data_IF_258791199761
#
_entry.id   IF_258791199761
#
_cell.length_a   1.000
_cell.length_b   1.000
_cell.length_c   1.000
_cell.angle_alpha   90.00
_cell.angle_beta   90.00
_cell.angle_gamma   90.00
#
_symmetry.space_group_name_H-M   'P 1'
#
loop_
_entity.id
_entity.type
_entity.pdbx_description
1 polymer ?
#
# COMPACT_ATOMS: atom_id res chain seq x y z
N UNK A 1 -25.33 29.16 31.46
CA UNK A 1 -26.35 28.18 30.84
C UNK A 1 -26.50 28.54 29.45
N UNK A 2 -27.10 29.56 28.65
CA UNK A 2 -27.06 29.98 27.70
C UNK A 2 -25.87 30.10 26.21
N UNK A 3 -25.02 30.23 26.96
CA UNK A 3 -23.91 30.97 26.72
C UNK A 3 -22.89 29.34 27.03
N UNK A 4 -22.85 28.32 27.59
CA UNK A 4 -22.42 27.22 28.02
C UNK A 4 -22.97 26.08 26.70
N UNK A 5 -24.39 26.10 26.74
CA UNK A 5 -24.80 25.27 25.98
C UNK A 5 -24.54 25.42 24.66
N UNK A 6 -24.61 26.88 24.00
CA UNK A 6 -23.61 27.41 22.81
C UNK A 6 -22.67 27.23 22.07
N UNK A 7 -21.63 27.00 24.21
CA UNK A 7 -20.60 26.41 24.01
C UNK A 7 -19.93 24.88 23.81
N UNK A 8 -20.99 23.86 24.06
CA UNK A 8 -21.05 22.55 24.10
C UNK A 8 -21.92 22.32 22.66
N UNK A 9 -22.29 22.98 22.11
CA UNK A 9 -23.10 23.22 20.57
C UNK A 9 -21.72 23.01 19.79
N UNK A 10 -20.99 24.25 19.94
CA UNK A 10 -19.96 24.21 19.22
C UNK A 10 -18.62 23.02 19.11
N UNK A 11 -18.18 22.83 20.09
CA UNK A 11 -17.57 21.48 20.36
C UNK A 11 -18.06 20.11 19.52
N UNK A 12 -19.52 19.93 19.92
CA UNK A 12 -19.67 18.88 18.85
C UNK A 12 -19.53 18.69 17.91
N UNK A 13 -20.21 20.27 17.34
CA UNK A 13 -20.26 20.03 15.88
C UNK A 13 -18.46 20.38 15.18
N UNK A 14 -17.42 20.75 16.06
CA UNK A 14 -15.96 21.01 15.69
C UNK A 14 -15.41 19.21 15.70
N UNK A 15 -16.37 18.19 16.55
CA UNK A 15 -16.04 16.80 16.48
C UNK A 15 -16.68 16.28 15.45
N UNK A 16 -17.51 16.52 15.02
CA UNK A 16 -18.35 16.13 14.05
C UNK A 16 -17.61 16.71 12.61
N UNK A 17 -17.24 17.69 12.25
CA UNK A 17 -16.54 18.41 11.21
C UNK A 17 -15.37 17.39 11.16
N UNK A 18 -14.58 17.20 12.56
CA UNK A 18 -12.75 16.35 12.16
C UNK A 18 -13.52 14.89 11.94
N UNK A 19 -14.82 14.27 12.11
CA UNK A 19 -15.00 12.95 12.71
C UNK A 19 -14.89 12.85 10.55
N UNK A 20 -15.86 13.72 9.89
CA UNK A 20 -16.65 13.93 8.45
C UNK A 20 -15.25 14.24 7.57
N UNK A 21 -13.81 14.73 8.12
CA UNK A 21 -12.58 14.69 7.28
C UNK A 21 -12.12 13.08 7.56
N UNK A 22 -12.07 12.94 8.96
CA UNK A 22 -11.06 11.80 8.76
C UNK A 22 -11.68 10.24 8.25
N UNK A 23 -13.03 10.61 8.32
CA UNK A 23 -13.68 9.13 7.07
C UNK A 23 -13.22 9.46 5.86
N UNK A 24 -12.97 10.59 5.07
CA UNK A 24 -12.16 10.48 3.90
C UNK A 24 -10.81 10.20 3.90
N UNK A 25 -10.11 10.84 4.84
CA UNK A 25 -8.85 10.30 5.15
C UNK A 25 -8.41 9.17 5.58
N UNK A 26 -8.85 8.55 6.40
CA UNK A 26 -8.82 7.12 6.37
C UNK A 26 -9.69 6.07 5.34
N UNK A 27 -9.99 6.70 4.17
CA UNK A 27 -10.77 5.56 3.27
C UNK A 27 -9.45 5.43 2.18
N UNK A 28 -8.71 6.78 2.30
CA UNK A 28 -7.63 7.27 1.09
C UNK A 28 -6.69 6.32 1.35
N UNK A 29 -6.19 6.67 2.97
CA UNK A 29 -4.89 5.68 3.74
C UNK A 29 -5.23 4.33 3.37
N UNK A 30 -6.14 3.87 4.16
CA UNK A 30 -6.84 2.41 3.44
C UNK A 30 -6.62 1.72 1.98
N UNK A 31 -6.74 2.58 1.20
CA UNK A 31 -6.76 2.39 -0.37
C UNK A 31 -5.12 2.28 -0.99
N UNK A 32 -4.46 2.76 -0.34
CA UNK A 32 -3.13 3.00 -0.10
C UNK A 32 -2.13 1.99 0.76
N UNK A 33 -2.74 1.25 1.76
CA UNK A 33 -2.09 0.52 2.62
C UNK A 33 -2.43 -1.02 2.12
N UNK A 34 -1.06 -1.68 2.43
CA UNK A 34 -1.12 -3.02 1.88
C UNK A 34 -1.98 -4.11 2.99
N UNK A 35 -2.21 -5.58 2.60
CA UNK A 35 -2.81 -5.67 3.53
C UNK A 35 -1.75 -6.07 4.98
N UNK A 36 -2.49 -6.08 6.24
CA UNK A 36 -1.52 -6.40 7.05
C UNK A 36 -2.19 -5.88 8.17
N UNK A 37 -1.69 -5.90 9.63
CA UNK A 37 -2.21 -5.45 10.77
C UNK A 37 -2.65 -3.98 11.09
N UNK A 38 -1.50 -2.66 10.06
CA UNK A 38 -1.90 -1.96 10.18
C UNK A 38 -3.14 -1.28 9.61
N UNK A 39 -3.22 -1.91 8.38
CA UNK A 39 -4.84 -1.65 7.47
C UNK A 39 -5.88 -2.12 8.34
N UNK A 40 -5.51 -3.51 8.69
CA UNK A 40 -6.64 -3.82 9.43
C UNK A 40 -7.32 -2.96 10.73
N UNK A 41 -6.07 -2.24 11.18
CA UNK A 41 -6.26 -1.20 12.32
C UNK A 41 -7.07 -0.01 11.73
N UNK A 42 -6.87 0.68 10.78
CA UNK A 42 -7.23 1.67 9.36
C UNK A 42 -8.64 1.17 9.79
N UNK A 43 -9.51 -0.17 8.70
CA UNK A 43 -10.38 -0.22 8.58
C UNK A 43 -11.05 -0.70 9.87
N UNK A 44 -10.78 -0.80 11.05
CA UNK A 44 -12.09 -1.21 12.52
C UNK A 44 -11.76 0.30 13.03
N UNK A 45 -11.14 1.04 12.98
CA UNK A 45 -10.67 2.22 12.95
C UNK A 45 -12.39 3.29 12.32
N UNK A 46 -12.13 3.32 11.09
CA UNK A 46 -13.27 3.77 9.92
C UNK A 46 -14.25 3.68 10.22
N UNK A 47 -14.91 2.36 11.05
CA UNK A 47 -15.86 2.20 11.32
C UNK A 47 -16.76 2.63 12.73
N UNK A 48 -15.41 2.94 13.21
CA UNK A 48 -16.03 3.56 14.54
C UNK A 48 -16.08 5.05 14.43
N UNK A 49 -15.20 5.53 13.57
CA UNK A 49 -15.60 7.45 13.77
C UNK A 49 -16.54 7.05 12.69
N UNK A 50 -17.02 6.35 11.38
CA UNK A 50 -18.43 6.71 11.17
C UNK A 50 -19.49 6.60 11.91
N UNK A 51 -19.60 5.48 13.11
CA UNK A 51 -20.42 5.53 14.20
C UNK A 51 -20.31 7.05 15.36
N UNK A 52 -18.95 7.15 15.03
CA UNK A 52 -18.89 8.44 16.05
C UNK A 52 -19.52 9.63 15.38
N UNK A 53 -19.26 9.60 13.71
CA UNK A 53 -20.26 11.05 13.15
C UNK A 53 -21.68 10.93 13.44
N UNK A 54 -21.94 9.70 13.19
CA UNK A 54 -23.66 9.23 13.38
C UNK A 54 -24.10 9.50 14.99
N UNK A 55 -23.36 9.43 15.82
CA UNK A 55 -23.62 9.64 16.89
C UNK A 55 -24.00 11.19 17.20
N UNK A 56 -22.44 12.02 17.19
CA UNK A 56 -22.56 13.19 17.53
C UNK A 56 -23.77 14.05 16.48
N UNK A 57 -24.00 13.61 15.40
CA UNK A 57 -24.80 14.40 14.26
C UNK A 57 -26.45 14.29 15.42
N UNK A 58 -26.47 13.69 16.05
CA UNK A 58 -27.90 13.02 16.38
C UNK A 58 -28.09 14.17 18.05
N UNK A 59 -26.95 15.01 18.44
CA UNK A 59 -26.76 15.98 19.27
C UNK A 59 -26.37 17.47 19.08
N UNK A 60 -26.13 17.62 18.03
CA UNK A 60 -25.00 18.74 17.22
C UNK A 60 -26.30 19.31 16.64
N UNK A 61 -26.74 20.75 16.94
CA UNK A 61 -27.15 21.30 15.95
C UNK A 61 -26.77 22.38 14.58
N UNK A 62 -27.70 22.29 14.19
CA UNK A 62 -26.70 22.64 12.59
C UNK A 62 -26.32 24.36 12.89
N UNK A 63 -24.59 24.26 13.25
CA UNK A 63 -24.22 25.39 12.94
C UNK A 63 -24.77 26.58 12.11
N UNK A 64 -24.24 27.64 12.25
CA UNK A 64 -24.65 28.77 11.26
C UNK A 64 -23.51 29.07 10.27
N UNK A 65 -24.14 29.46 9.10
CA UNK A 65 -23.20 28.67 7.88
C UNK A 65 -21.68 29.46 8.14
N UNK A 66 -21.80 30.54 8.63
CA UNK A 66 -20.12 31.21 9.00
C UNK A 66 -19.33 30.36 10.19
N UNK A 67 -20.17 29.55 10.79
CA UNK A 67 -19.21 28.94 11.99
C UNK A 67 -18.76 27.86 11.43
N UNK A 68 -19.35 27.09 10.25
CA UNK A 68 -18.56 25.90 9.43
C UNK A 68 -17.43 25.93 8.73
N UNK A 69 -17.24 27.32 8.15
CA UNK A 69 -16.48 27.45 7.49
C UNK A 69 -15.05 27.73 8.39
N UNK A 70 -15.12 28.28 10.04
CA UNK A 70 -13.96 28.92 10.33
C UNK A 70 -13.61 27.20 11.43
N UNK A 71 -14.47 26.59 11.37
CA UNK A 71 -13.89 24.88 11.80
C UNK A 71 -13.35 23.74 11.15
N UNK A 72 -13.74 24.01 9.91
CA UNK A 72 -13.23 23.67 8.30
C UNK A 72 -11.90 23.55 8.40
N UNK A 73 -11.83 25.25 8.49
CA UNK A 73 -10.33 25.39 8.39
C UNK A 73 -9.28 25.60 9.37
N UNK A 74 -10.04 24.81 10.65
CA UNK A 74 -9.03 24.49 11.26
C UNK A 74 -8.39 22.96 11.76
N UNK A 75 -9.54 21.94 10.66
CA UNK A 75 -9.61 20.61 10.71
C UNK A 75 -8.47 20.72 9.76
N UNK A 76 -8.42 21.73 8.45
CA UNK A 76 -7.77 21.43 7.62
C UNK A 76 -5.99 21.88 8.08
N UNK A 77 -6.06 22.93 8.91
CA UNK A 77 -4.79 23.11 9.47
C UNK A 77 -3.75 22.11 10.31
N UNK A 78 -4.67 21.60 11.43
CA UNK A 78 -4.08 19.82 11.90
C UNK A 78 -3.91 19.01 10.97
N UNK A 79 -5.02 19.07 9.82
CA UNK A 79 -4.95 17.44 8.78
C UNK A 79 -3.76 18.26 7.65
N UNK A 80 -3.42 19.69 7.43
CA UNK A 80 -2.65 20.52 6.40
C UNK A 80 -1.81 19.68 5.41
N UNK A 81 -1.24 18.45 5.71
CA UNK A 81 -0.47 17.56 5.01
C UNK A 81 -0.54 16.62 3.92
N UNK A 82 -2.16 15.84 3.93
CA UNK A 82 -3.07 14.90 3.76
C UNK A 82 -2.74 15.41 2.18
N UNK A 83 -3.38 16.26 1.67
CA UNK A 83 -3.51 16.98 0.59
C UNK A 83 -1.93 17.52 -0.50
N UNK A 84 -0.80 16.63 -0.18
CA UNK A 84 0.72 16.81 -0.87
C UNK A 84 0.16 16.37 -2.47
N UNK A 85 -1.09 16.14 -2.86
CA UNK A 85 -1.33 15.31 -4.27
C UNK A 85 -1.18 17.08 -5.30
N UNK A 86 -0.57 18.03 -4.88
CA UNK A 86 -0.08 19.03 -5.24
C UNK A 86 1.38 19.62 -5.37
N UNK A 87 2.03 18.07 -5.33
CA UNK A 87 3.64 18.14 -5.89
C UNK A 87 3.47 17.33 -7.09
N UNK A 88 3.38 17.86 -8.30
CA UNK A 88 3.15 17.13 -9.63
C UNK A 88 4.38 15.82 -10.03
N UNK A 89 4.65 15.48 -11.25
CA UNK A 89 5.38 14.26 -11.09
C UNK A 89 6.65 14.70 -11.40
N UNK A 90 7.23 15.58 -10.61
CA UNK A 90 8.77 16.27 -10.32
C UNK A 90 9.63 15.25 -9.25
N UNK A 91 8.65 15.31 -8.62
CA UNK A 91 9.33 14.96 -6.80
C UNK A 91 9.47 13.42 -7.05
N UNK A 92 8.71 12.39 -8.13
CA UNK A 92 9.09 11.28 -8.05
C UNK A 92 10.68 11.57 -8.90
N UNK A 93 11.34 12.25 -8.99
CA UNK A 93 12.30 12.35 -10.01
C UNK A 93 14.00 12.68 -9.29
N UNK A 94 13.48 12.68 -7.64
CA UNK A 94 14.36 13.45 -6.84
C UNK A 94 14.19 12.55 -5.52
N UNK A 95 14.41 10.94 -5.88
CA UNK A 95 14.89 10.33 -4.40
C UNK A 95 13.89 10.22 -3.38
N UNK A 96 13.03 10.69 -3.49
CA UNK A 96 11.76 11.12 -1.92
C UNK A 96 10.65 10.00 -1.57
N UNK A 97 11.44 9.80 -0.55
CA UNK A 97 11.31 9.11 0.56
C UNK A 97 10.31 7.40 -0.03
N UNK A 98 10.91 6.28 0.96
CA UNK A 98 10.29 5.14 1.11
C UNK A 98 9.16 4.94 1.14
N UNK A 99 8.33 3.87 0.15
CA UNK A 99 6.83 3.67 0.72
C UNK A 99 6.63 3.11 2.35
N UNK A 100 7.33 2.45 2.73
CA UNK A 100 7.79 2.41 4.67
C UNK A 100 7.55 3.45 5.55
N UNK A 101 8.83 4.45 4.98
CA UNK A 101 8.36 6.27 5.15
C UNK A 101 7.36 6.81 5.45
N UNK A 102 6.35 6.71 3.98
CA UNK A 102 5.13 7.19 3.70
C UNK A 102 4.13 6.34 4.58
N UNK A 103 4.01 5.14 4.86
CA UNK A 103 3.21 4.39 6.06
C UNK A 103 3.67 4.89 7.61
N UNK A 104 4.82 4.81 7.68
CA UNK A 104 5.59 5.44 9.29
C UNK A 104 4.57 7.05 9.20
N UNK A 105 4.61 7.86 8.63
CA UNK A 105 4.36 9.46 8.76
C UNK A 105 3.13 9.70 8.62
N UNK A 106 2.61 8.30 7.77
CA UNK A 106 0.56 8.38 7.91
C UNK A 106 0.43 7.93 9.73
N UNK A 107 1.18 7.16 10.02
CA UNK A 107 0.88 6.51 11.84
C UNK A 107 1.25 7.34 12.49
N UNK A 108 2.15 8.52 12.63
CA UNK A 108 2.27 9.87 13.45
C UNK A 108 1.01 10.74 12.99
N UNK A 109 0.78 11.01 12.16
CA UNK A 109 -0.04 12.25 11.45
C UNK A 109 -1.85 11.46 12.13
N UNK A 110 -1.93 10.35 12.71
CA UNK A 110 -3.34 9.74 12.71
C UNK A 110 -2.95 9.86 14.01
N UNK A 111 -1.89 9.27 14.94
CA UNK A 111 -1.74 9.59 16.26
C UNK A 111 -1.93 11.00 16.83
N UNK A 112 -1.48 11.44 15.98
CA UNK A 112 -1.38 13.65 16.31
C UNK A 112 -3.21 13.73 16.37
N UNK A 113 -3.70 12.68 15.38
CA UNK A 113 -5.51 13.61 14.77
C UNK A 113 -5.90 12.67 15.92
N UNK A 114 -5.91 11.76 16.62
CA UNK A 114 -6.12 10.80 18.25
C UNK A 114 -5.94 11.62 19.38
N UNK A 115 -4.65 11.85 19.08
CA UNK A 115 -5.11 13.13 20.82
C UNK A 115 -5.25 14.35 20.50
N UNK A 116 -6.01 14.54 19.51
CA UNK A 116 -6.04 16.23 19.53
C UNK A 116 -8.41 15.89 19.84
N UNK A 117 -8.27 14.47 18.99
CA UNK A 117 -9.92 14.10 18.98
C UNK A 117 -10.02 13.61 20.36
N UNK A 118 -9.09 13.07 21.44
CA UNK A 118 -9.44 12.47 22.83
C UNK A 118 -9.17 14.47 24.08
N UNK A 119 -8.75 14.99 23.38
CA UNK A 119 -8.88 16.13 24.23
C UNK A 119 -9.93 17.30 23.56
N UNK A 120 -10.84 17.13 22.84
CA UNK A 120 -11.93 17.37 22.04
C UNK A 120 -13.11 16.59 22.73
N UNK A 121 -13.04 15.38 22.84
CA UNK A 121 -14.19 14.48 23.80
C UNK A 121 -13.66 15.14 25.45
N UNK A 122 -12.71 15.10 26.24
CA UNK A 122 -12.47 15.19 27.36
C UNK A 122 -13.12 16.85 27.48
N UNK A 123 -13.32 17.99 26.53
CA UNK A 123 -13.97 19.01 27.12
C UNK A 123 -14.99 19.27 26.83
N UNK A 124 -15.27 18.03 25.47
CA UNK A 124 -16.94 17.85 25.73
C UNK A 124 -17.58 17.10 26.99
N UNK A 125 -17.16 15.92 26.97
CA UNK A 125 -16.89 15.52 28.58
C UNK A 125 -17.22 16.47 29.79
N UNK A 126 -16.31 17.32 29.74
CA UNK A 126 -16.67 17.87 30.97
C UNK A 126 -17.51 19.29 31.42
N UNK A 127 -17.75 19.83 29.96
CA UNK A 127 -18.49 20.89 30.00
C UNK A 127 -20.14 19.81 30.04
N UNK A 128 -20.23 19.38 29.16
CA UNK A 128 -21.66 18.16 29.06
C UNK A 128 -22.17 18.04 30.68
N UNK A 129 -21.08 17.31 31.52
CA UNK A 129 -21.29 17.32 32.96
C UNK A 129 -21.74 18.13 33.61
N UNK A 130 -20.88 19.33 33.32
CA UNK A 130 -21.07 20.51 34.40
C UNK A 130 -22.85 20.74 34.27
N UNK A 131 -23.76 21.19 32.80
CA UNK A 131 -24.42 21.16 32.44
C UNK A 131 -25.65 20.59 32.64
N UNK A 132 -25.60 18.64 32.63
CA UNK A 132 -26.68 17.89 33.05
C UNK A 132 -26.68 17.25 31.93
N UNK A 133 -26.09 17.40 30.86
CA UNK A 133 -26.14 16.85 29.52
C UNK A 133 -25.68 15.30 29.52
N UNK A 134 -26.28 14.37 30.20
CA UNK A 134 -25.61 13.32 31.06
C UNK A 134 -25.60 12.34 29.55
N UNK A 135 -26.42 12.16 28.54
CA UNK A 135 -26.07 11.75 26.95
C UNK A 135 -25.24 11.81 26.43
N UNK A 136 -24.77 13.05 26.31
CA UNK A 136 -23.81 13.73 25.42
C UNK A 136 -22.20 13.19 26.43
N UNK A 137 -22.78 13.69 27.56
CA UNK A 137 -21.13 12.95 28.58
C UNK A 137 -21.11 11.54 28.17
N UNK A 138 -21.73 10.65 28.12
CA UNK A 138 -21.75 8.87 28.23
C UNK A 138 -21.44 8.71 26.64
N UNK A 139 -21.65 9.70 25.17
CA UNK A 139 -20.99 9.39 23.97
C UNK A 139 -19.93 9.69 24.33
N UNK A 140 -19.34 11.32 24.51
CA UNK A 140 -18.16 11.62 25.06
C UNK A 140 -17.09 10.77 25.10
N UNK A 141 -17.25 10.24 26.18
CA UNK A 141 -16.29 9.74 27.09
C UNK A 141 -16.41 7.88 26.44
N UNK A 142 -17.55 7.22 25.55
CA UNK A 142 -17.18 5.80 25.05
C UNK A 142 -16.37 6.33 23.35
N UNK A 143 -16.45 7.85 22.78
CA UNK A 143 -15.75 8.17 21.42
C UNK A 143 -14.18 8.08 22.32
N UNK A 144 -14.20 8.73 23.43
CA UNK A 144 -12.25 8.74 24.02
C UNK A 144 -12.13 7.67 24.36
N UNK A 145 -12.97 6.27 24.81
CA UNK A 145 -12.17 5.24 25.27
C UNK A 145 -11.65 4.39 23.60
N UNK A 146 -12.15 5.12 22.16
CA UNK A 146 -12.22 4.46 21.31
C UNK A 146 -10.86 4.65 20.40
N UNK A 147 -11.09 6.62 20.94
CA UNK A 147 -9.66 7.27 20.10
C UNK A 147 -7.56 6.71 21.54
N UNK A 148 -8.42 6.81 22.46
CA UNK A 148 -7.61 6.57 23.26
C UNK A 148 -6.78 5.03 23.17
N UNK A 149 -7.88 3.85 22.38
CA UNK A 149 -7.51 2.62 22.45
C UNK A 149 -7.06 2.20 20.70
N UNK A 150 -7.50 3.35 19.61
CA UNK A 150 -6.53 3.70 18.57
C UNK A 150 -5.25 4.46 18.37
N UNK A 151 -5.20 5.06 19.62
CA UNK A 151 -3.52 5.97 19.56
C UNK A 151 -2.42 4.49 20.35
N UNK A 152 -2.86 3.69 21.24
CA UNK A 152 -2.46 3.14 21.75
C UNK A 152 -2.27 2.27 20.95
N UNK A 153 -3.14 1.45 19.92
CA UNK A 153 -2.59 0.31 18.81
C UNK A 153 -1.70 0.62 17.71
N UNK A 154 -2.06 2.34 17.50
CA UNK A 154 -1.12 3.06 16.30
C UNK A 154 0.27 2.77 16.85
N UNK A 155 0.53 3.41 18.27
CA UNK A 155 1.43 3.25 19.21
C UNK A 155 2.19 2.13 19.04
N UNK A 156 1.86 1.27 19.05
CA UNK A 156 2.56 0.18 19.13
C UNK A 156 2.57 -0.22 17.58
N UNK A 157 2.26 -0.21 16.58
CA UNK A 157 2.65 -0.44 14.95
C UNK A 157 3.46 0.62 14.75
N UNK A 158 4.02 1.80 15.43
CA UNK A 158 4.91 2.38 14.68
C UNK A 158 6.63 1.93 15.21
N UNK A 159 6.46 0.67 16.13
CA UNK A 159 8.06 0.34 15.90
C UNK A 159 8.54 -0.91 14.87
N UNK A 160 7.09 -1.28 14.67
CA UNK A 160 7.37 -2.22 13.34
C UNK A 160 7.20 -1.45 12.03
N UNK A 161 6.41 -0.36 11.64
CA UNK A 161 6.41 0.76 10.82
C UNK A 161 8.34 1.45 10.46
N UNK A 162 8.39 1.43 11.60
CA UNK A 162 10.01 2.27 11.62
C UNK A 162 11.30 1.20 11.64
N UNK A 163 10.83 -0.17 11.93
CA UNK A 163 11.84 -1.25 11.57
C UNK A 163 12.41 -1.07 9.75
N UNK A 164 13.24 -1.09 9.40
CA UNK A 164 13.78 -0.85 7.89
C UNK A 164 13.65 -2.86 7.83
N UNK A 165 12.80 -2.77 6.56
CA UNK A 165 12.27 -3.25 6.15
C UNK A 165 13.10 -4.52 5.69
N UNK A 166 13.74 -5.55 6.60
CA UNK A 166 14.53 -6.76 6.36
C UNK A 166 13.57 -7.60 5.39
N UNK A 167 14.07 -7.50 4.08
CA UNK A 167 13.22 -7.51 3.04
C UNK A 167 13.44 -8.81 3.43
N UNK A 168 12.23 -10.31 3.69
CA UNK A 168 11.98 -11.17 3.51
C UNK A 168 11.22 -11.51 1.82
N UNK A 169 11.14 -10.49 1.35
CA UNK A 169 10.74 -11.18 -0.06
C UNK A 169 12.59 -11.24 -0.63
N UNK A 170 12.53 -12.53 -1.13
CA UNK A 170 13.49 -12.81 -2.09
C UNK A 170 14.01 -11.67 -2.68
N UNK A 171 15.09 -11.13 -3.07
CA UNK A 171 15.01 -9.76 -4.11
C UNK A 171 14.81 -10.59 -5.26
N UNK A 172 13.52 -9.86 -6.17
CA UNK A 172 13.44 -10.34 -7.67
C UNK A 172 14.47 -10.61 -8.57
N UNK A 173 13.98 -11.39 -8.87
CA UNK A 173 15.61 -11.79 -10.41
C UNK A 173 15.87 -10.22 -11.20
N UNK A 174 14.71 -9.76 -11.06
CA UNK A 174 14.88 -8.33 -12.02
C UNK A 174 14.70 -7.03 -10.65
N UNK A 175 16.03 -6.35 -10.83
CA UNK A 175 16.53 -5.43 -9.89
C UNK A 175 15.01 -3.88 -10.28
N UNK A 176 14.70 -3.16 -9.30
CA UNK A 176 13.86 -2.37 -9.22
C UNK A 176 12.60 -2.61 -9.65
N UNK A 177 12.15 -4.04 -9.68
CA UNK A 177 11.02 -4.71 -10.84
C UNK A 177 9.78 -3.87 -10.34
N UNK A 178 9.55 -3.19 -8.88
CA UNK A 178 8.07 -2.56 -8.69
C UNK A 178 7.89 -1.34 -9.53
N UNK A 179 9.33 -0.77 -9.46
CA UNK A 179 9.59 0.81 -10.43
C UNK A 179 9.87 0.66 -11.40
N UNK A 180 9.97 -0.26 -12.72
CA UNK A 180 9.71 -0.57 -13.67
C UNK A 180 8.07 -0.35 -14.52
N UNK A 181 8.18 0.55 -15.70
CA UNK A 181 7.22 -0.09 -16.12
C UNK A 181 7.29 -1.50 -17.18
N UNK A 182 5.40 -1.78 -17.51
CA UNK A 182 5.25 -2.78 -17.96
C UNK A 182 6.37 -3.22 -19.58
N UNK A 183 6.37 -2.32 -20.24
CA UNK A 183 7.43 -2.95 -21.02
C UNK A 183 8.52 -2.93 -21.02
N UNK A 184 9.88 -2.21 -20.07
CA UNK A 184 10.97 -2.46 -19.49
C UNK A 184 11.26 -3.77 -18.24
N UNK A 185 10.00 -4.64 -17.89
CA UNK A 185 10.03 -5.20 -17.39
C UNK A 185 9.97 -6.75 -18.81
N UNK A 186 9.27 -6.37 -19.66
CA UNK A 186 8.92 -7.45 -20.81
C UNK A 186 10.21 -7.51 -21.20
N UNK A 187 11.05 -6.50 -21.48
CA UNK A 187 12.31 -6.92 -22.30
C UNK A 187 13.49 -7.54 -21.60
N UNK A 188 13.33 -7.44 -20.52
CA UNK A 188 13.91 -8.73 -19.33
C UNK A 188 13.54 -9.71 -19.31
N UNK A 189 12.42 -10.41 -19.68
CA UNK A 189 11.68 -11.69 -19.17
C UNK A 189 12.47 -12.73 -19.78
N UNK A 190 13.16 -12.69 -21.14
CA UNK A 190 13.45 -13.44 -21.89
C UNK A 190 15.37 -13.54 -21.20
N UNK A 191 15.88 -12.77 -20.40
CA UNK A 191 16.92 -13.09 -19.84
C UNK A 191 17.26 -13.64 -18.45
N UNK A 192 15.70 -13.77 -18.21
CA UNK A 192 15.52 -14.74 -16.91
C UNK A 192 15.70 -16.16 -17.01
N UNK A 193 16.14 -17.13 -16.13
CA UNK A 193 16.44 -18.52 -15.94
C UNK A 193 14.79 -19.10 -15.68
N UNK A 194 14.16 -20.24 -16.45
CA UNK A 194 13.29 -20.65 -15.99
C UNK A 194 12.59 -20.37 -14.21
N UNK A 195 13.56 -20.48 -13.38
CA UNK A 195 13.14 -21.02 -12.10
C UNK A 195 13.03 -19.12 -11.89
N UNK A 196 14.03 -18.40 -12.30
CA UNK A 196 13.65 -16.61 -11.98
C UNK A 196 12.44 -15.92 -12.73
N UNK A 197 11.65 -16.34 -13.81
CA UNK A 197 10.79 -16.32 -14.58
C UNK A 197 9.42 -16.67 -13.77
N UNK A 198 9.88 -17.77 -13.08
CA UNK A 198 8.52 -18.55 -12.41
C UNK A 198 8.03 -17.56 -11.29
N UNK A 199 9.48 -17.13 -10.57
CA UNK A 199 9.27 -16.21 -8.97
C UNK A 199 8.68 -14.59 -9.59
N UNK A 200 9.19 -13.80 -11.11
CA UNK A 200 8.53 -12.95 -11.16
C UNK A 200 7.01 -13.09 -11.62
N UNK A 201 6.73 -14.29 -12.04
CA UNK A 201 5.02 -14.28 -12.50
C UNK A 201 4.54 -14.74 -11.36
N UNK A 202 4.64 -15.49 -10.74
CA UNK A 202 4.26 -15.53 -8.71
C UNK A 202 3.80 -13.99 -8.67
N UNK A 203 4.92 -13.93 -8.51
CA UNK A 203 4.84 -12.29 -7.74
C UNK A 203 3.91 -11.25 -8.60
N UNK A 204 3.90 -11.08 -9.86
CA UNK A 204 3.10 -10.38 -10.64
C UNK A 204 1.65 -10.83 -10.63
N UNK A 205 1.61 -12.44 -10.47
CA UNK A 205 -0.27 -12.78 -10.11
C UNK A 205 -0.40 -11.94 -9.08
N UNK A 206 0.23 -12.01 -7.85
CA UNK A 206 0.05 -12.00 -6.79
C UNK A 206 -0.32 -10.22 -6.03
N UNK A 207 0.31 -9.52 -7.13
CA UNK A 207 0.35 -7.96 -6.75
C UNK A 207 -0.03 -7.26 -8.01
N UNK A 208 0.78 -6.23 -9.12
CA UNK A 208 0.02 -5.68 -9.46
C UNK A 208 -0.86 -6.19 -11.07
N UNK A 209 -0.49 -7.26 -11.38
CA UNK A 209 -1.05 -8.26 -12.16
C UNK A 209 -1.46 -7.77 -14.19
N UNK A 210 0.07 -7.49 -14.41
CA UNK A 210 0.02 -6.09 -15.30
C UNK A 210 0.10 -7.34 -16.59
N UNK A 211 -1.32 -7.38 -17.44
CA UNK A 211 -1.58 -8.48 -18.24
C UNK A 211 -0.15 -8.66 -19.41
N UNK A 212 0.62 -7.76 -19.78
CA UNK A 212 1.39 -7.95 -20.66
C UNK A 212 2.56 -8.77 -20.55
N UNK A 213 3.10 -8.34 -19.13
CA UNK A 213 4.05 -9.09 -18.39
C UNK A 213 3.58 -10.26 -18.15
N UNK A 214 2.63 -11.05 -17.88
CA UNK A 214 1.71 -12.52 -17.22
C UNK A 214 2.23 -13.15 -18.89
N UNK A 215 1.22 -12.52 -19.98
CA UNK A 215 1.23 -12.93 -21.31
C UNK A 215 2.61 -13.32 -21.92
N UNK A 216 3.44 -12.12 -21.83
CA UNK A 216 4.99 -13.03 -22.44
C UNK A 216 5.38 -13.63 -21.70
N UNK A 217 5.65 -13.45 -20.15
CA UNK A 217 5.91 -14.67 -19.32
C UNK A 217 5.89 -15.87 -19.41
N UNK A 218 4.10 -15.89 -19.39
CA UNK A 218 3.67 -17.17 -19.80
C UNK A 218 4.04 -18.17 -21.55
N UNK A 219 4.41 -17.18 -22.26
CA UNK A 219 4.96 -17.50 -23.76
C UNK A 219 6.05 -17.93 -23.90
N UNK A 220 7.09 -17.57 -22.49
CA UNK A 220 7.87 -17.33 -22.30
C UNK A 220 8.67 -18.87 -21.45
N UNK A 221 7.67 -19.45 -20.93
CA UNK A 221 7.62 -20.54 -19.85
C UNK A 221 7.88 -21.77 -20.53
N UNK A 222 8.82 -22.45 -20.65
CA UNK A 222 9.22 -23.86 -21.53
C UNK A 222 10.04 -25.17 -20.17
N UNK A 223 9.69 -26.08 -20.54
CA UNK A 223 10.63 -27.20 -19.34
C UNK A 223 11.59 -27.20 -20.15
N UNK A 224 13.23 -26.61 -19.33
CA UNK A 224 14.42 -26.76 -19.88
C UNK A 224 14.73 -27.91 -20.39
N UNK A 225 15.51 -28.51 -21.06
CA UNK A 225 16.26 -29.36 -21.93
C UNK A 225 16.78 -30.42 -21.16
N UNK A 226 17.57 -29.78 -20.41
CA UNK A 226 18.02 -31.08 -18.73
C UNK A 226 18.11 -29.59 -17.43
N UNK A 227 18.16 -30.22 -16.04
CA UNK A 227 18.25 -29.61 -15.42
C UNK A 227 19.58 -28.72 -15.32
N UNK A 228 19.57 -27.52 -14.90
CA UNK A 228 20.71 -26.54 -15.25
C UNK A 228 21.12 -25.78 -16.40
N UNK A 229 19.97 -25.97 -17.06
CA UNK A 229 20.83 -25.76 -18.76
C UNK A 229 20.76 -24.42 -19.07
N UNK A 230 19.89 -23.64 -18.14
CA UNK A 230 20.00 -21.82 -18.05
C UNK A 230 21.18 -21.29 -17.11
N UNK A 231 21.77 -21.81 -16.84
CA UNK A 231 23.15 -21.26 -15.87
C UNK A 231 24.32 -22.19 -16.45
N UNK A 232 24.40 -23.19 -17.70
CA UNK A 232 25.39 -23.40 -18.56
C UNK A 232 25.69 -22.28 -19.25
N UNK A 233 26.97 -22.24 -19.89
CA UNK A 233 27.19 -21.37 -20.88
C UNK A 233 27.65 -21.92 -22.05
N UNK A 234 27.06 -21.42 -23.23
CA UNK A 234 26.60 -21.39 -24.89
C UNK A 234 27.66 -22.84 -25.20
N UNK A 235 28.67 -22.25 -24.77
CA UNK A 235 30.05 -23.76 -25.02
C UNK A 235 29.67 -25.06 -24.33
N UNK A 236 29.70 -24.93 -22.84
CA UNK A 236 29.43 -26.23 -22.46
C UNK A 236 28.17 -26.92 -22.89
N UNK A 237 26.71 -26.59 -23.03
CA UNK A 237 25.82 -26.51 -24.01
C UNK A 237 26.01 -27.36 -25.20
N UNK A 238 27.10 -26.27 -26.37
CA UNK A 238 27.11 -27.26 -27.30
C UNK A 238 28.26 -28.09 -27.04
N UNK A 239 28.77 -28.40 -26.46
CA UNK A 239 29.82 -29.92 -26.12
C UNK A 239 28.65 -30.95 -25.56
N UNK A 240 27.84 -30.74 -24.88
CA UNK A 240 27.07 -31.67 -24.32
C UNK A 240 25.64 -32.01 -25.21
N UNK A 241 25.87 -31.44 -26.33
CA UNK A 241 25.09 -31.58 -27.62
C UNK A 241 24.64 -32.89 -28.25
N UNK A 242 24.01 -33.53 -28.21
CA UNK A 242 23.86 -34.93 -29.19
C UNK A 242 22.40 -34.23 -30.17
N UNK A 243 22.31 -36.04 -31.05
CA UNK A 243 21.09 -35.68 -31.24
C UNK A 243 20.19 -36.27 -30.88
N UNK A 244 19.82 -36.80 -29.45
CA UNK A 244 18.59 -37.20 -28.83
C UNK A 244 17.98 -35.57 -28.52
N UNK A 245 19.29 -34.54 -27.74
CA UNK A 245 18.78 -33.56 -27.42
C UNK A 245 18.49 -32.35 -28.35
N UNK A 246 19.18 -31.90 -29.51
CA UNK A 246 19.22 -30.85 -30.56
C UNK A 246 17.34 -30.62 -30.51
N UNK A 247 16.97 -31.25 -30.73
CA UNK A 247 15.00 -31.05 -31.32
C UNK A 247 14.55 -30.08 -29.80
N UNK A 248 14.75 -30.65 -28.75
CA UNK A 248 14.67 -29.98 -27.24
C UNK A 248 15.16 -28.44 -27.35
N UNK A 249 16.33 -28.71 -27.68
CA UNK A 249 17.55 -27.32 -27.86
C UNK A 249 16.84 -26.54 -28.80
N UNK A 250 16.73 -26.74 -29.77
CA UNK A 250 16.28 -25.73 -30.83
C UNK A 250 14.72 -25.08 -30.43
N UNK A 251 13.68 -26.43 -29.82
CA UNK A 251 13.07 -25.48 -29.62
C UNK A 251 12.43 -24.87 -28.03
N UNK A 252 13.34 -24.97 -27.25
CA UNK A 252 13.70 -23.98 -25.89
C UNK A 252 14.23 -22.84 -26.38
N UNK A 253 15.37 -22.83 -26.93
CA UNK A 253 15.82 -21.73 -27.64
C UNK A 253 14.98 -20.70 -28.26
N UNK A 254 14.65 -20.75 -29.58
CA UNK A 254 13.65 -20.63 -30.31
C UNK A 254 12.71 -19.59 -29.41
N UNK A 255 12.27 -20.07 -28.56
CA UNK A 255 10.82 -19.48 -27.44
C UNK A 255 11.69 -18.31 -26.76
N UNK A 256 13.11 -19.27 -25.92
CA UNK A 256 13.35 -18.52 -24.70
C UNK A 256 14.91 -17.29 -24.74
N UNK A 257 15.48 -17.96 -24.84
CA UNK A 257 16.74 -16.78 -24.25
C UNK A 257 17.63 -16.58 -26.18
N UNK A 258 17.07 -17.37 -27.05
CA UNK A 258 17.51 -17.22 -28.36
C UNK A 258 19.14 -17.43 -28.68
N UNK A 259 20.00 -17.82 -28.33
CA UNK A 259 21.39 -17.99 -28.14
C UNK A 259 21.57 -18.30 -29.67
N UNK A 260 22.00 -17.35 -30.45
CA UNK A 260 22.43 -17.78 -31.80
C UNK A 260 23.44 -18.93 -31.84
N UNK A 261 24.55 -19.29 -31.17
CA UNK A 261 25.35 -20.29 -31.27
C UNK A 261 24.75 -21.68 -31.04
N UNK A 262 24.02 -21.22 -29.78
CA UNK A 262 23.35 -23.02 -29.49
C UNK A 262 22.50 -23.00 -30.29
N UNK A 263 21.39 -22.51 -31.25
CA UNK A 263 20.14 -22.96 -32.19
C UNK A 263 21.65 -23.09 -33.49
N UNK A 264 22.73 -22.91 -33.53
CA UNK A 264 23.27 -22.94 -35.16
C UNK A 264 23.60 -24.77 -34.47
N UNK A 265 23.75 -24.38 -33.59
CA UNK A 265 24.88 -25.91 -33.44
C UNK A 265 23.95 -27.41 -32.93
N UNK A 266 22.56 -26.62 -32.77
CA UNK A 266 21.20 -28.18 -32.56
C UNK A 266 20.69 -28.15 -34.00
N UNK A 267 20.89 -27.04 -35.00
CA UNK A 267 20.40 -27.28 -36.22
C UNK A 267 21.57 -28.44 -36.92
N UNK A 268 22.64 -28.03 -36.61
CA UNK A 268 23.88 -28.81 -37.34
C UNK A 268 23.96 -30.03 -36.80
N UNK A 269 23.41 -30.62 -35.72
CA UNK A 269 23.30 -31.65 -35.66
C UNK A 269 22.00 -32.57 -35.72
N UNK A 270 21.03 -31.58 -35.85
CA UNK A 270 19.64 -32.33 -36.48
C UNK A 270 20.10 -32.92 -38.05
N UNK A 271 20.94 -31.97 -39.02
CA UNK A 271 20.85 -32.13 -40.27
C UNK A 271 22.06 -33.17 -40.35
N UNK A 272 23.05 -33.34 -39.58
CA UNK A 272 23.65 -33.95 -39.86
C UNK A 272 23.19 -35.71 -39.25
N UNK A 273 22.25 -35.78 -38.49
CA UNK A 273 21.73 -36.64 -37.99
C UNK A 273 20.72 -37.61 -39.13
N UNK A 274 20.42 -36.57 -39.91
CA UNK A 274 19.27 -37.22 -41.25
C UNK A 274 19.84 -38.44 -42.47
#
# INVERSE_FOLDING_TARGET
MASDLHRLNRYLNEALATERTLITTLSAHIAMTPHGDYRTLLERHLRETRRHAGGLAEHATEPETSVVNAALGLAETVVGQALTLAKGPLDLLRGGTSFDEKLLKNAKDECATEALEIATYDAIEALAEELDETAIADLARRHRADEERMLADLRALIPSLAAPTRDQRQPLPIDDYDDLNAGQVVARLSDLSQADLATVLTHERANRGRRSILERGENLTATPPWPGYDDEPAEAIIDRLDSAHAGAVRDYESRHRRRVSVLEAAQRELSGSA
#
